data_IF_173074829333
#
_entry.id   IF_173074829333
#
_cell.length_a   1.000
_cell.length_b   1.000
_cell.length_c   1.000
_cell.angle_alpha   90.00
_cell.angle_beta   90.00
_cell.angle_gamma   90.00
#
_symmetry.space_group_name_H-M   'P 1'
#
loop_
_entity.id
_entity.type
_entity.pdbx_description
1 polymer ?
#
# COMPACT_ATOMS: atom_id res chain seq x y z
N UNK A 1 7.48 3.69 28.00
CA UNK A 1 8.21 3.82 27.04
C UNK A 1 8.05 3.01 25.64
N UNK A 2 7.90 1.61 25.74
CA UNK A 2 7.21 1.02 24.31
C UNK A 2 5.99 0.88 24.22
N UNK A 3 5.22 1.02 25.61
CA UNK A 3 3.59 0.80 25.40
C UNK A 3 3.46 1.97 24.61
N UNK A 4 3.63 2.90 25.45
CA UNK A 4 3.51 4.64 25.27
C UNK A 4 4.00 4.87 23.20
N UNK A 5 5.30 4.47 22.65
CA UNK A 5 5.33 4.32 21.54
C UNK A 5 4.33 3.99 20.74
N UNK A 6 3.92 2.35 20.61
CA UNK A 6 3.02 1.59 20.51
C UNK A 6 1.33 2.37 20.23
N UNK A 7 0.97 2.97 21.55
CA UNK A 7 -0.33 3.52 21.79
C UNK A 7 -0.17 4.60 20.75
N UNK A 8 0.30 5.61 21.01
CA UNK A 8 0.82 7.02 20.07
C UNK A 8 0.90 6.60 18.60
N UNK A 9 1.34 5.88 17.81
CA UNK A 9 1.62 5.35 16.81
C UNK A 9 0.44 4.78 16.26
N UNK A 10 -0.74 3.86 17.05
CA UNK A 10 -1.75 3.29 17.04
C UNK A 10 -2.53 4.83 16.45
N UNK A 11 -2.92 5.29 17.53
CA UNK A 11 -3.63 6.81 17.65
C UNK A 11 -3.48 7.43 16.17
N UNK A 12 -2.18 7.67 15.94
CA UNK A 12 -1.77 8.45 14.59
C UNK A 12 -2.26 7.90 13.54
N UNK A 13 -2.30 6.32 13.51
CA UNK A 13 -3.03 6.14 12.50
C UNK A 13 -4.15 5.97 12.01
N UNK A 14 -5.41 5.54 13.43
CA UNK A 14 -6.46 6.57 13.45
C UNK A 14 -6.88 8.07 12.91
N UNK A 15 -5.76 8.70 13.42
CA UNK A 15 -6.02 10.27 12.85
C UNK A 15 -6.16 10.41 11.42
N UNK A 16 -5.25 9.57 11.11
CA UNK A 16 -4.87 9.75 9.24
C UNK A 16 -6.17 9.11 8.86
N UNK A 17 -6.75 7.76 9.16
CA UNK A 17 -8.13 7.28 8.78
C UNK A 17 -9.35 7.95 8.84
N UNK A 18 -9.25 8.98 10.19
CA UNK A 18 -10.63 10.16 10.33
C UNK A 18 -9.80 11.26 9.79
N UNK A 19 -9.22 11.87 9.09
CA UNK A 19 -8.71 12.95 8.89
C UNK A 19 -9.67 13.63 8.01
N UNK A 20 -10.19 14.80 8.15
CA UNK A 20 -11.39 15.61 7.53
C UNK A 20 -10.98 16.12 6.74
N UNK A 21 -9.80 16.85 6.40
CA UNK A 21 -8.85 17.35 5.31
C UNK A 21 -8.48 16.20 4.62
N UNK A 22 -8.53 16.34 3.09
CA UNK A 22 -7.59 15.27 2.03
C UNK A 22 -6.16 14.90 2.50
N UNK A 23 -5.88 13.76 2.84
CA UNK A 23 -4.71 13.73 3.31
C UNK A 23 -4.27 12.84 1.88
N UNK A 24 -2.66 13.08 1.43
CA UNK A 24 -2.24 12.47 0.67
C UNK A 24 -0.82 12.32 0.77
N UNK A 25 -0.18 10.77 0.95
CA UNK A 25 0.98 9.66 0.71
C UNK A 25 1.69 9.99 -0.65
N UNK A 26 2.61 10.79 -0.34
CA UNK A 26 3.35 10.62 -1.60
C UNK A 26 4.65 9.12 -1.21
N UNK A 27 4.28 8.12 -1.33
CA UNK A 27 4.89 6.89 -1.30
C UNK A 27 6.08 6.48 -2.14
N UNK A 28 7.26 7.46 -2.27
CA UNK A 28 8.15 7.57 -3.08
C UNK A 28 9.51 6.57 -1.97
N UNK A 29 9.92 5.55 -2.88
CA UNK A 29 11.06 4.81 -2.18
C UNK A 29 10.13 3.62 -1.37
N UNK A 30 11.08 3.32 -0.30
CA UNK A 30 10.65 2.31 1.06
C UNK A 30 9.66 2.32 1.53
N UNK A 31 8.13 1.84 1.86
CA UNK A 31 6.84 2.07 2.54
C UNK A 31 7.01 0.89 3.05
N UNK A 32 7.61 0.92 4.23
CA UNK A 32 6.91 -0.69 5.41
C UNK A 32 6.47 -0.43 6.44
N UNK A 33 5.86 -1.60 7.31
CA UNK A 33 5.44 -1.19 8.59
C UNK A 33 4.93 -0.30 9.07
N UNK A 34 5.46 0.64 9.86
CA UNK A 34 5.31 2.39 10.30
C UNK A 34 4.84 3.03 9.05
N UNK A 35 5.64 3.14 7.72
CA UNK A 35 5.62 4.20 7.11
C UNK A 35 4.26 3.43 5.57
N UNK A 36 3.98 2.59 6.38
CA UNK A 36 2.36 1.52 5.55
C UNK A 36 1.62 2.34 6.18
N UNK A 37 1.58 2.32 7.57
CA UNK A 37 0.54 3.18 8.86
C UNK A 37 0.61 4.52 8.58
N UNK A 38 1.50 5.13 7.98
CA UNK A 38 1.35 6.39 7.88
C UNK A 38 0.65 6.77 6.24
N UNK A 39 0.55 6.18 5.75
CA UNK A 39 0.14 6.39 4.36
C UNK A 39 -1.07 5.51 4.01
N UNK A 40 -1.60 4.04 4.28
CA UNK A 40 -2.64 3.01 3.75
C UNK A 40 -4.19 4.07 4.07
N UNK A 41 -3.89 4.23 5.29
CA UNK A 41 -5.23 4.87 5.97
C UNK A 41 -5.53 6.50 5.03
N UNK A 42 -4.95 7.24 4.86
CA UNK A 42 -4.99 8.41 3.94
C UNK A 42 -5.99 8.16 2.81
N UNK A 43 -6.63 9.31 2.60
CA UNK A 43 -7.33 8.96 1.04
C UNK A 43 -7.01 9.08 -0.16
N UNK A 44 -5.70 9.50 -0.30
CA UNK A 44 -5.21 9.08 -1.48
C UNK A 44 -3.56 9.12 -1.20
N UNK A 45 -3.00 7.89 -1.86
CA UNK A 45 -1.67 7.44 -1.80
C UNK A 45 -0.91 7.37 -2.85
N UNK A 46 0.09 8.10 -3.18
CA UNK A 46 0.82 7.99 -4.57
C UNK A 46 1.83 7.22 -4.88
N UNK A 47 1.98 5.96 -5.64
CA UNK A 47 3.18 5.31 -5.92
C UNK A 47 4.00 5.57 -6.56
N UNK A 48 5.23 5.30 -7.12
CA UNK A 48 6.22 5.98 -7.90
C UNK A 48 6.92 4.05 -8.19
N UNK A 49 7.57 4.29 -9.52
CA UNK A 49 8.60 3.35 -9.88
C UNK A 49 9.52 2.59 -8.78
N UNK A 50 9.54 3.51 -7.95
CA UNK A 50 10.90 3.44 -6.51
C UNK A 50 9.98 3.43 -5.74
N UNK A 51 8.46 2.63 -5.73
CA UNK A 51 7.95 2.52 -3.90
C UNK A 51 8.04 1.04 -4.06
N UNK A 52 8.53 0.91 -2.74
CA UNK A 52 8.75 -0.76 -2.54
C UNK A 52 7.31 -0.88 -0.81
N UNK A 53 6.77 -1.53 -1.43
CA UNK A 53 6.14 -1.72 -0.34
C UNK A 53 5.81 -3.32 0.39
N UNK A 54 5.44 -3.59 1.71
CA UNK A 54 5.54 -4.97 2.76
C UNK A 54 5.74 -4.51 3.95
N UNK A 55 4.91 -5.74 4.59
CA UNK A 55 4.77 -5.99 6.02
C UNK A 55 5.70 -7.19 6.04
N UNK A 56 7.15 -6.91 6.84
CA UNK A 56 7.94 -7.48 7.41
C UNK A 56 7.88 -8.26 8.40
N UNK A 57 6.75 -7.88 9.26
CA UNK A 57 6.76 -7.67 11.05
C UNK A 57 7.05 -8.93 11.64
N UNK A 58 6.52 -9.89 10.33
CA UNK A 58 6.41 -11.62 10.78
C UNK A 58 8.07 -11.96 10.71
N UNK A 59 8.97 -11.25 9.74
CA UNK A 59 10.14 -11.85 9.58
C UNK A 59 11.10 -11.56 10.96
N UNK A 60 10.44 -10.81 11.71
CA UNK A 60 11.01 -9.59 13.23
C UNK A 60 10.48 -10.58 14.40
N UNK A 61 9.82 -11.45 14.36
CA UNK A 61 8.92 -11.83 15.62
C UNK A 61 7.18 -10.87 15.76
N UNK A 62 7.22 -9.52 15.15
CA UNK A 62 5.89 -9.29 15.07
C UNK A 62 5.08 -9.92 14.43
N UNK A 63 3.96 -9.28 14.60
CA UNK A 63 2.96 -9.21 13.32
C UNK A 63 2.71 -8.37 12.60
N UNK A 64 1.87 -8.01 11.53
CA UNK A 64 1.65 -7.06 10.74
C UNK A 64 0.43 -6.35 11.50
N UNK A 65 1.12 -5.20 12.15
CA UNK A 65 0.73 -3.81 12.89
C UNK A 65 0.19 -2.72 12.25
N UNK A 66 0.07 -1.21 12.94
CA UNK A 66 -0.44 0.01 12.23
C UNK A 66 -1.60 0.04 11.28
N UNK A 67 -2.59 -1.10 11.81
CA UNK A 67 -4.28 -1.04 11.22
C UNK A 67 -3.80 -2.10 9.72
N UNK A 68 -2.41 -2.91 10.07
CA UNK A 68 -2.82 -4.38 9.18
C UNK A 68 -3.95 -5.00 9.23
N UNK A 69 -4.53 -5.19 10.45
CA UNK A 69 -5.66 -6.48 10.83
C UNK A 69 -7.00 -5.95 10.19
N UNK A 70 -6.63 -4.48 9.70
CA UNK A 70 -7.96 -3.90 8.98
C UNK A 70 -7.75 -3.05 7.91
N UNK A 71 -6.78 -3.03 6.75
CA UNK A 71 -6.44 -2.77 5.30
C UNK A 71 -6.02 -4.37 4.47
N UNK A 72 -5.51 -4.74 5.35
CA UNK A 72 -4.97 -6.17 4.31
C UNK A 72 -6.32 -6.99 3.99
N UNK A 73 -7.12 -7.54 5.01
CA UNK A 73 -8.43 -8.32 4.67
C UNK A 73 -9.43 -7.62 3.85
N UNK A 74 -9.09 -6.33 3.65
CA UNK A 74 -9.85 -5.98 2.52
C UNK A 74 -9.37 -5.71 0.90
N UNK A 75 -7.94 -6.38 0.98
CA UNK A 75 -7.64 -6.44 -0.16
C UNK A 75 -8.46 -7.41 -1.15
N UNK A 76 -7.92 -7.44 -2.34
CA UNK A 76 -8.70 -8.50 -3.38
C UNK A 76 -8.19 -10.12 -2.61
N UNK A 77 -9.69 -10.55 -2.61
CA UNK A 77 -9.37 -11.97 -2.55
C UNK A 77 -8.65 -12.45 -1.06
N UNK A 78 -7.48 -12.78 -1.26
CA UNK A 78 -6.71 -13.55 -0.24
C UNK A 78 -5.28 -12.82 0.12
N UNK A 79 -5.09 -11.69 -1.21
CA UNK A 79 -3.84 -10.94 -1.21
C UNK A 79 -3.39 -10.46 -0.50
N UNK A 80 -4.10 -9.94 0.65
CA UNK A 80 -3.88 -9.09 2.22
C UNK A 80 -3.06 -10.26 3.31
N UNK A 81 -3.58 -11.36 3.33
CA UNK A 81 -3.13 -12.19 4.21
C UNK A 81 -1.71 -12.77 3.60
N UNK A 82 -1.50 -12.85 1.81
CA UNK A 82 -0.50 -13.52 1.33
C UNK A 82 0.55 -12.21 2.15
N UNK A 83 0.29 -11.26 1.54
CA UNK A 83 1.49 -10.11 2.31
C UNK A 83 1.97 -10.11 3.86
N UNK A 84 0.80 -9.96 4.62
CA UNK A 84 0.99 -10.67 5.75
C UNK A 84 1.49 -11.47 6.16
N UNK A 85 1.91 -12.80 5.76
CA UNK A 85 2.31 -14.15 6.48
C UNK A 85 3.55 -13.94 5.65
N UNK A 86 3.86 -13.57 4.76
CA UNK A 86 5.17 -13.49 3.56
C UNK A 86 5.68 -12.37 3.21
N UNK A 87 6.15 -11.65 3.95
CA UNK A 87 6.14 -10.20 4.04
C UNK A 87 6.53 -9.63 2.43
N UNK A 88 5.91 -10.38 1.67
CA UNK A 88 6.07 -9.92 -0.06
C UNK A 88 6.23 -8.89 -0.44
N UNK A 89 7.45 -8.64 -1.48
CA UNK A 89 7.94 -6.74 -1.44
C UNK A 89 6.41 -7.13 -3.38
N UNK A 90 5.96 -5.93 -2.96
CA UNK A 90 5.51 -4.87 -4.14
C UNK A 90 5.89 -3.70 -4.40
N UNK A 91 6.19 -3.91 -5.87
CA UNK A 91 7.52 -2.82 -6.39
C UNK A 91 6.65 -1.91 -7.34
N UNK A 92 6.64 -0.56 -7.02
CA UNK A 92 6.44 0.22 -8.29
C UNK A 92 4.57 -0.06 -8.77
N UNK A 93 4.18 -0.26 -9.99
CA UNK A 93 2.99 0.04 -10.29
C UNK A 93 1.84 -1.24 -9.50
N UNK A 94 2.81 -2.49 -9.12
CA UNK A 94 1.65 -3.64 -8.75
C UNK A 94 2.00 -2.77 -6.86
N UNK A 95 2.39 -2.01 -6.57
CA UNK A 95 1.57 -1.31 -5.08
C UNK A 95 0.01 -0.74 -5.13
N UNK A 96 0.03 -0.40 -6.59
CA UNK A 96 -1.43 0.61 -7.29
C UNK A 96 -2.28 -0.90 -7.66
N UNK A 97 -1.77 -1.77 -8.59
CA UNK A 97 -2.46 -2.60 -8.83
C UNK A 97 -3.16 -3.44 -7.44
N UNK A 98 -2.14 -3.98 -6.91
CA UNK A 98 -2.75 -4.65 -5.19
C UNK A 98 -3.89 -3.69 -4.18
N UNK A 99 -4.07 -1.93 -4.35
CA UNK A 99 -5.24 -1.80 -3.68
C UNK A 99 -4.38 -0.78 -3.06
N UNK A 100 -2.99 -1.01 -2.49
CA UNK A 100 -2.63 -0.01 -1.55
C UNK A 100 -2.22 1.23 -2.12
N UNK A 101 -1.54 1.57 -3.46
CA UNK A 101 -1.65 3.17 -3.41
C UNK A 101 -2.74 3.32 -4.37
N UNK A 102 -3.22 4.32 -4.22
CA UNK A 102 -4.95 4.87 -4.69
C UNK A 102 -4.45 5.42 -6.53
N UNK A 103 -2.86 6.03 -6.41
CA UNK A 103 -2.66 6.47 -8.08
C UNK A 103 -1.34 6.16 -7.84
N UNK A 104 -0.56 6.25 -9.22
CA UNK A 104 0.70 6.07 -9.78
C UNK A 104 1.08 6.94 -10.61
N UNK A 105 2.29 7.69 -10.00
CA UNK A 105 2.59 8.24 -10.87
C UNK A 105 4.40 8.49 -11.57
N UNK A 106 5.09 8.92 -12.34
CA UNK A 106 6.42 8.35 -12.83
C UNK A 106 7.26 9.56 -12.08
N UNK A 107 8.47 8.91 -11.49
CA UNK A 107 8.92 9.65 -10.28
C UNK A 107 9.46 10.91 -11.00
N UNK A 108 9.49 10.97 -12.40
CA UNK A 108 10.38 12.38 -13.06
C UNK A 108 9.04 13.05 -12.73
N UNK A 109 8.08 13.01 -12.80
CA UNK A 109 6.78 13.79 -12.26
C UNK A 109 6.02 14.24 -11.32
N UNK A 110 6.78 13.26 -10.04
CA UNK A 110 6.37 13.68 -8.37
C UNK A 110 6.67 15.12 -8.09
N UNK A 111 7.79 15.61 -8.53
CA UNK A 111 8.20 16.94 -8.17
C UNK A 111 7.06 18.35 -8.76
N UNK A 112 6.72 17.88 -10.46
CA UNK A 112 5.60 18.41 -10.44
C UNK A 112 4.15 18.13 -10.06
N UNK A 113 3.87 17.21 -10.03
CA UNK A 113 2.52 16.89 -9.02
C UNK A 113 2.98 17.68 -7.55
N UNK A 114 3.76 17.46 -6.86
CA UNK A 114 3.39 18.05 -5.50
C UNK A 114 3.55 19.70 -5.96
N UNK A 115 4.53 20.32 -6.77
CA UNK A 115 4.18 21.74 -7.45
C UNK A 115 2.42 22.29 -7.35
N UNK A 116 1.92 21.38 -8.25
CA UNK A 116 0.56 21.22 -8.87
C UNK A 116 -0.42 21.57 -7.48
N UNK A 117 -0.13 20.86 -6.62
CA UNK A 117 -1.11 20.35 -5.12
C UNK A 117 -1.25 21.44 -4.97
N UNK A 118 0.41 22.14 -4.59
CA UNK A 118 0.74 23.14 -3.60
C UNK A 118 -0.17 24.61 -3.99
N UNK A 119 -0.06 25.01 -5.43
CA UNK A 119 -0.73 25.78 -6.17
C UNK A 119 -2.50 25.87 -6.18
N UNK A 120 -2.95 24.50 -5.64
CA UNK A 120 -4.08 25.16 -5.74
C UNK A 120 -4.59 25.91 -4.48
N UNK A 121 -5.99 26.78 -4.85
CA UNK A 121 -6.57 27.67 -3.89
C UNK A 121 -7.74 26.88 -3.27
N UNK A 122 -7.78 26.93 -1.98
CA UNK A 122 -8.91 26.32 -1.27
C UNK A 122 -9.40 25.34 -1.83
N UNK A 123 -8.62 23.87 -2.49
CA UNK A 123 -9.18 22.85 -3.48
C UNK A 123 -10.10 22.02 -2.29
N UNK A 124 -11.15 21.81 -2.88
CA UNK A 124 -11.70 20.90 -2.83
C UNK A 124 -11.41 19.56 -2.88
N UNK A 125 -12.06 18.08 -2.00
CA UNK A 125 -11.43 16.73 -2.66
C UNK A 125 -11.32 16.49 -4.10
N UNK A 126 -12.35 16.71 -4.89
CA UNK A 126 -12.49 16.55 -5.96
C UNK A 126 -11.66 17.15 -7.16
N UNK A 127 -11.14 18.72 -6.98
CA UNK A 127 -10.26 19.19 -7.43
C UNK A 127 -8.65 18.15 -7.24
N UNK A 128 -8.35 18.22 -6.13
CA UNK A 128 -7.33 16.87 -5.67
C UNK A 128 -7.39 15.66 -6.81
N UNK A 129 -8.67 15.08 -6.70
CA UNK A 129 -8.39 13.83 -7.11
C UNK A 129 -8.29 13.96 -8.51
N UNK A 130 -8.69 15.37 -9.59
CA UNK A 130 -8.96 15.69 -10.61
C UNK A 130 -7.08 15.69 -10.91
N UNK A 131 -6.58 16.32 -10.17
CA UNK A 131 -4.88 16.94 -10.11
C UNK A 131 -4.11 14.84 -10.37
N UNK A 132 -4.42 14.38 -9.59
CA UNK A 132 -3.96 12.99 -9.30
C UNK A 132 -4.22 12.72 -10.22
N UNK A 133 -5.89 12.46 -10.40
CA UNK A 133 -5.68 11.47 -11.83
C UNK A 133 -5.54 11.89 -13.16
N UNK A 134 -4.72 13.38 -12.80
CA UNK A 134 -4.34 13.70 -14.42
C UNK A 134 -2.48 13.33 -14.82
N UNK A 135 -2.56 13.08 -13.46
CA UNK A 135 -0.82 12.96 -13.65
C UNK A 135 -0.79 11.02 -13.38
N UNK A 136 -1.80 10.80 -13.06
CA UNK A 136 -1.79 8.95 -13.19
C UNK A 136 -1.86 8.17 -14.43
N UNK A 137 -3.34 8.82 -15.37
CA UNK A 137 -3.36 8.32 -16.24
C UNK A 137 -1.99 8.85 -17.84
N UNK A 138 -1.10 9.92 -17.45
CA UNK A 138 -0.22 10.45 -18.22
C UNK A 138 0.99 9.50 -17.34
N UNK A 139 1.18 8.70 -16.21
CA UNK A 139 2.29 7.98 -16.33
C UNK A 139 2.45 6.76 -17.25
N UNK A 140 3.78 6.47 -17.65
CA UNK A 140 3.82 5.32 -18.24
C UNK A 140 4.73 4.06 -17.95
N UNK A 141 5.40 4.26 -16.46
CA UNK A 141 6.07 3.34 -16.43
C UNK A 141 5.24 1.91 -16.07
N UNK A 142 5.41 0.79 -16.67
CA UNK A 142 4.87 -0.54 -16.66
C UNK A 142 3.32 -0.29 -16.86
N UNK A 143 2.29 0.79 -17.42
CA UNK A 143 0.68 0.60 -17.37
C UNK A 143 0.69 -0.25 -18.44
N UNK A 144 1.39 -1.07 -19.23
CA UNK A 144 0.54 -2.48 -19.59
C UNK A 144 1.13 -3.88 -18.75
N UNK A 145 1.75 -3.94 -17.54
CA UNK A 145 2.19 -4.47 -17.13
C UNK A 145 1.27 -5.37 -16.30
N UNK A 146 1.10 -6.43 -16.47
CA UNK A 146 0.27 -7.20 -15.42
C UNK A 146 0.97 -7.68 -14.30
N UNK A 147 -0.09 -7.63 -13.19
CA UNK A 147 0.26 -7.71 -11.84
C UNK A 147 0.85 -8.49 -11.33
N UNK A 148 2.26 -8.39 -10.78
CA UNK A 148 3.11 -9.64 -10.44
C UNK A 148 2.51 -11.08 -9.81
N UNK A 149 1.83 -10.87 -8.81
CA UNK A 149 0.60 -11.36 -8.00
C UNK A 149 -0.37 -12.47 -9.16
N UNK A 150 -0.75 -12.11 -10.52
CA UNK A 150 -1.60 -12.38 -11.32
C UNK A 150 -1.98 -13.76 -11.58
N UNK A 151 -1.31 -14.34 -11.78
CA UNK A 151 -1.25 -16.23 -11.79
C UNK A 151 -1.08 -16.56 -11.17
N UNK A 152 -1.08 -15.94 -9.62
CA UNK A 152 -0.92 -16.74 -8.68
C UNK A 152 -2.10 -16.44 -7.40
N UNK A 153 -3.04 -15.68 -7.92
CA UNK A 153 -3.99 -15.14 -7.14
C UNK A 153 -5.09 -16.18 -7.26
N UNK A 154 -5.56 -17.12 -8.11
CA UNK A 154 -6.16 -18.54 -7.93
C UNK A 154 -5.42 -19.40 -6.67
N UNK A 155 -4.21 -19.28 -7.01
CA UNK A 155 -3.57 -20.31 -5.99
C UNK A 155 -3.65 -19.45 -3.89
N UNK A 156 -3.14 -18.38 -4.21
CA UNK A 156 -3.26 -17.58 -3.13
C UNK A 156 -4.56 -17.94 -2.62
N UNK A 157 -5.49 -17.75 -2.90
CA UNK A 157 -7.41 -17.44 -3.11
C UNK A 157 -7.67 -18.96 -2.46
N UNK A 158 -6.99 -20.06 -2.86
CA UNK A 158 -7.51 -21.52 -2.52
C UNK A 158 -6.75 -22.00 -0.83
N UNK A 159 -5.61 -21.91 -0.69
CA UNK A 159 -4.23 -22.08 -0.22
C UNK A 159 -4.93 -21.76 0.94
N UNK A 160 -5.39 -20.06 1.09
CA UNK A 160 -5.38 -18.92 2.47
C UNK A 160 -7.03 -18.98 3.53
N UNK A 161 -7.68 -20.05 2.58
CA UNK A 161 -8.64 -20.81 2.88
C UNK A 161 -8.90 -21.33 4.14
N UNK A 162 -7.46 -22.42 4.84
CA UNK A 162 -7.12 -23.33 5.44
C UNK A 162 -6.28 -22.95 6.90
N UNK A 163 -5.99 -23.56 7.22
CA UNK A 163 -5.26 -23.72 8.81
C UNK A 163 -3.98 -23.06 8.46
N UNK A 164 -3.09 -22.57 9.17
CA UNK A 164 -1.46 -22.29 8.98
C UNK A 164 -0.98 -23.69 9.01
N UNK A 165 -0.71 -24.33 9.15
CA UNK A 165 -0.37 -25.83 8.70
C UNK A 165 -0.34 -26.05 7.22
N UNK A 166 -1.26 -25.63 6.76
CA UNK A 166 -1.60 -26.06 5.10
C UNK A 166 -0.98 -24.85 4.47
N UNK A 167 -0.98 -23.49 4.86
CA UNK A 167 -0.34 -22.55 4.48
C UNK A 167 1.33 -22.78 4.01
N UNK A 168 1.90 -23.17 5.12
CA UNK A 168 3.35 -23.29 4.83
C UNK A 168 3.76 -24.26 4.04
N UNK A 169 2.51 -25.71 3.44
CA UNK A 169 2.97 -26.15 2.11
C UNK A 169 3.13 -25.17 0.93
N UNK A 170 2.06 -24.21 0.65
CA UNK A 170 2.25 -23.24 -0.12
C UNK A 170 3.37 -22.28 -0.40
N UNK A 171 4.12 -21.43 1.00
CA UNK A 171 5.00 -20.61 0.69
C UNK A 171 6.09 -21.45 -0.12
N UNK A 172 6.29 -22.68 -0.19
CA UNK A 172 7.86 -23.17 -1.03
C UNK A 172 7.23 -22.76 -2.39
N UNK A 173 6.12 -22.83 -2.81
CA UNK A 173 5.29 -22.63 -4.39
C UNK A 173 5.50 -21.41 -5.01
N UNK A 174 5.43 -20.40 -4.24
CA UNK A 174 5.03 -19.43 -5.20
C UNK A 174 6.69 -18.59 -4.49
N UNK A 175 7.71 -18.72 -3.54
CA UNK A 175 9.07 -17.92 -3.25
C UNK A 175 9.98 -18.46 -3.65
N UNK A 176 9.73 -19.34 -4.54
CA UNK A 176 11.06 -20.10 -5.12
C UNK A 176 10.39 -20.32 -6.46
#
# INVERSE_FOLDING_TARGET
>A
MVQDFFREEYMLNNAIDSCLKPYIALIHGITMGGGVGLSVHGQFRVATEKSLFAMPETAIGLFPDVGGGYFLPRLQGKLGYFLALTGFRLKGRDVYTAGIATHFVDSEKLGMLEDDLLALNSPSKENIADVLETYHTKSKIDQDKSFILEEHMDKINRYLKRDLNYIYSFGKTILN
#
